data_IF_436222421123
#
_entry.id   IF_436222421123
#
_cell.length_a   1.000
_cell.length_b   1.000
_cell.length_c   1.000
_cell.angle_alpha   90.00
_cell.angle_beta   90.00
_cell.angle_gamma   90.00
#
_symmetry.space_group_name_H-M   'P 1'
#
loop_
_entity.id
_entity.type
_entity.pdbx_description
1 polymer ?
#
# COMPACT_ATOMS: atom_id res chain seq x y z
N UNK A 1 1.51 34.03 0.43
CA UNK A 1 1.68 32.65 1.58
C UNK A 1 0.77 31.63 0.42
N UNK A 2 2.09 30.89 0.31
CA UNK A 2 1.46 29.18 -0.24
C UNK A 2 0.00 28.91 0.91
N UNK A 3 -1.21 28.21 -0.26
CA UNK A 3 -2.26 27.71 0.59
C UNK A 3 -1.64 26.36 1.40
N UNK A 4 -1.84 26.01 2.58
CA UNK A 4 -1.34 25.10 3.56
C UNK A 4 -1.69 23.59 2.28
N UNK A 5 -3.04 23.87 2.15
CA UNK A 5 -3.87 22.90 1.41
C UNK A 5 -3.12 22.68 -0.18
N UNK A 6 -3.01 23.50 -0.90
CA UNK A 6 -2.22 23.40 -1.84
C UNK A 6 -0.95 22.43 -1.64
N UNK A 7 0.14 23.00 -0.77
CA UNK A 7 1.06 22.12 -0.60
C UNK A 7 1.30 20.68 -0.17
N UNK A 8 0.23 20.67 0.50
CA UNK A 8 -0.44 18.67 0.50
C UNK A 8 -0.54 17.91 -0.34
N UNK A 9 -1.89 18.68 -1.16
CA UNK A 9 -1.77 17.75 -2.43
C UNK A 9 -0.59 18.03 -3.06
N UNK A 10 0.45 18.70 -3.62
CA UNK A 10 1.66 18.64 -4.54
C UNK A 10 2.38 17.65 -3.81
N UNK A 11 2.76 17.55 -2.10
CA UNK A 11 3.51 16.42 -1.96
C UNK A 11 2.92 15.29 -1.96
N UNK A 12 1.61 15.25 -1.60
CA UNK A 12 0.72 13.58 -1.96
C UNK A 12 1.33 13.25 -3.37
N UNK A 13 1.04 14.57 -4.51
CA UNK A 13 1.25 14.30 -6.04
C UNK A 13 2.89 13.48 -6.34
N UNK A 14 3.44 13.81 -5.49
CA UNK A 14 4.83 13.64 -5.66
C UNK A 14 5.00 12.62 -5.11
N UNK A 15 5.00 11.75 -3.73
CA UNK A 15 4.88 10.76 -3.53
C UNK A 15 4.52 9.94 -4.06
N UNK A 16 2.96 9.51 -5.10
CA UNK A 16 2.30 8.74 -5.99
C UNK A 16 3.34 8.54 -7.18
N UNK A 17 3.82 10.26 -7.42
CA UNK A 17 4.50 9.63 -8.57
C UNK A 17 6.27 9.24 -8.44
N UNK A 18 6.40 9.16 -6.95
CA UNK A 18 7.69 8.23 -7.35
C UNK A 18 7.10 6.96 -7.09
N UNK A 19 5.64 6.43 -6.57
CA UNK A 19 5.77 5.09 -6.56
C UNK A 19 4.93 4.84 -7.72
N UNK A 20 4.42 5.70 -8.61
CA UNK A 20 4.32 4.97 -10.37
C UNK A 20 5.97 5.06 -10.92
N UNK A 21 6.93 5.95 -10.75
CA UNK A 21 7.76 5.28 -11.38
C UNK A 21 8.94 4.60 -11.14
N UNK A 22 8.50 3.87 -9.70
CA UNK A 22 8.90 2.37 -9.25
C UNK A 22 8.26 1.30 -9.53
N UNK A 23 7.25 1.37 -9.91
CA UNK A 23 6.35 0.30 -10.19
C UNK A 23 6.81 0.10 -11.78
N UNK A 24 6.71 1.25 -12.46
CA UNK A 24 6.84 1.20 -14.10
C UNK A 24 8.44 0.76 -14.50
N UNK A 25 9.36 0.78 -13.20
CA UNK A 25 10.58 0.02 -13.62
C UNK A 25 10.67 -1.11 -13.23
N UNK A 26 9.68 -2.17 -12.47
CA UNK A 26 9.64 -3.44 -11.98
C UNK A 26 9.78 -4.31 -13.30
N UNK A 27 10.58 -5.42 -13.24
CA UNK A 27 9.61 -6.11 -14.11
C UNK A 27 9.08 -7.26 -13.72
N UNK A 28 8.02 -7.89 -14.60
CA UNK A 28 7.26 -9.22 -14.18
C UNK A 28 7.44 -9.80 -12.68
N UNK A 29 8.72 -10.48 -13.11
CA UNK A 29 9.06 -11.40 -11.71
C UNK A 29 9.41 -10.66 -10.41
N UNK A 30 9.68 -9.45 -10.63
CA UNK A 30 10.15 -8.67 -9.17
C UNK A 30 9.12 -7.88 -8.89
N UNK A 31 7.98 -7.88 -9.49
CA UNK A 31 6.16 -8.25 -8.53
C UNK A 31 6.26 -9.20 -7.17
N UNK A 32 6.81 -10.41 -7.58
CA UNK A 32 6.42 -11.55 -6.73
C UNK A 32 7.64 -11.65 -5.87
N UNK A 33 8.56 -10.63 -5.49
CA UNK A 33 9.88 -10.79 -4.97
C UNK A 33 9.53 -10.73 -3.53
N UNK A 34 9.65 -11.30 -2.16
CA UNK A 34 9.25 -11.41 -1.05
C UNK A 34 9.66 -10.05 -0.35
N UNK A 35 9.27 -9.58 0.67
CA UNK A 35 9.31 -8.22 1.63
C UNK A 35 9.82 -8.78 2.53
N UNK A 36 10.16 -7.60 3.66
CA UNK A 36 10.57 -7.80 4.98
C UNK A 36 9.46 -7.82 5.78
N UNK A 37 7.62 -7.45 5.00
CA UNK A 37 6.86 -7.74 5.60
C UNK A 37 6.25 -8.92 5.48
N UNK A 38 5.94 -9.90 6.37
CA UNK A 38 6.00 -11.32 6.43
C UNK A 38 4.96 -12.19 5.62
N UNK A 39 5.46 -12.30 4.63
CA UNK A 39 4.26 -12.74 4.20
C UNK A 39 3.60 -12.74 2.59
N UNK A 40 4.16 -10.99 2.26
CA UNK A 40 3.84 -9.93 1.57
C UNK A 40 5.15 -10.02 -0.01
N UNK A 41 4.72 -9.89 -0.67
CA UNK A 41 5.63 -9.33 -2.03
C UNK A 41 5.40 -8.35 -2.30
N UNK A 42 6.32 -7.69 -3.04
CA UNK A 42 6.12 -6.54 -3.82
C UNK A 42 4.70 -5.90 -4.53
N UNK A 43 4.21 -6.78 -4.70
CA UNK A 43 2.73 -6.93 -5.20
C UNK A 43 2.15 -6.40 -4.36
N UNK A 44 1.69 -7.25 -2.82
CA UNK A 44 1.44 -7.22 -2.03
C UNK A 44 1.19 -5.69 -0.66
N UNK A 45 2.57 -5.15 -0.80
CA UNK A 45 3.36 -3.68 -0.41
C UNK A 45 2.39 -2.98 -1.36
N UNK A 46 2.19 -2.61 -2.61
CA UNK A 46 1.23 -1.93 -3.53
C UNK A 46 -0.07 -2.07 -3.27
N UNK A 47 -0.49 -3.24 -3.51
CA UNK A 47 -2.03 -3.53 -2.68
C UNK A 47 -2.71 -3.02 -2.24
N UNK A 48 -1.73 -3.26 -0.72
CA UNK A 48 -1.54 -2.61 0.33
C UNK A 48 -2.81 -0.97 0.50
N UNK A 49 -1.25 -0.28 -0.18
CA UNK A 49 -1.49 1.46 -0.48
C UNK A 49 -2.52 1.94 -1.16
N UNK A 50 -2.89 0.56 -2.01
CA UNK A 50 -4.17 0.94 -2.50
C UNK A 50 -5.18 0.45 -2.28
N UNK A 51 -5.05 -0.45 -1.12
CA UNK A 51 -6.90 -0.61 -0.22
C UNK A 51 -6.76 0.63 0.50
N UNK A 52 -5.88 0.97 1.10
CA UNK A 52 -6.21 2.38 2.24
C UNK A 52 -6.62 3.40 1.21
N UNK A 53 -5.97 3.88 0.07
CA UNK A 53 -6.60 4.75 -0.75
C UNK A 53 -8.51 4.51 -0.69
N UNK A 54 -8.56 3.54 -1.25
CA UNK A 54 -9.88 2.58 -1.55
C UNK A 54 -10.99 2.85 -0.14
N UNK A 55 -10.05 2.05 0.85
CA UNK A 55 -11.00 2.72 2.16
C UNK A 55 -11.07 4.35 2.33
N UNK A 56 -10.36 4.83 2.52
CA UNK A 56 -10.17 6.01 2.81
C UNK A 56 -11.48 6.94 1.74
N UNK A 57 -11.57 6.51 0.16
CA UNK A 57 -12.56 6.94 -0.67
C UNK A 57 -14.29 6.65 -0.78
N UNK A 58 -14.72 5.45 0.62
CA UNK A 58 -15.45 4.82 0.91
C UNK A 58 -15.59 3.55 -0.38
N UNK A 59 -14.32 3.41 -1.18
CA UNK A 59 -15.03 2.37 -2.25
C UNK A 59 -14.79 0.59 -1.44
N UNK A 60 -15.43 0.02 -2.22
CA UNK A 60 -15.20 -1.69 -1.83
C UNK A 60 -13.71 -2.19 -2.01
N UNK A 61 -13.36 -2.60 -1.18
CA UNK A 61 -12.44 -3.31 -0.65
C UNK A 61 -12.84 -5.16 -1.23
N UNK A 62 -11.53 -6.09 -1.41
CA UNK A 62 -11.76 -7.34 -1.58
C UNK A 62 -11.95 -7.85 0.01
N UNK A 63 -12.96 -9.13 -0.24
CA UNK A 63 -12.94 -9.92 1.40
C UNK A 63 -11.56 -10.80 1.42
N UNK A 64 -10.68 -10.55 2.21
CA UNK A 64 -9.68 -11.07 2.31
C UNK A 64 -9.52 -11.25 3.43
N UNK A 65 -8.75 -12.59 4.13
CA UNK A 65 -8.46 -13.76 5.30
C UNK A 65 -7.04 -13.82 5.14
N UNK A 66 -6.15 -13.55 6.03
CA UNK A 66 -4.56 -13.80 5.97
C UNK A 66 -4.51 -14.90 6.20
N UNK A 67 -3.75 -15.42 5.36
CA UNK A 67 -3.62 -17.51 6.27
C UNK A 67 -2.55 -17.70 7.05
N UNK A 68 -1.49 -16.48 7.33
CA UNK A 68 -0.49 -16.99 8.44
C UNK A 68 -0.68 -15.44 9.19
N UNK A 69 -0.97 -14.97 10.60
CA UNK A 69 -0.80 -14.42 11.36
C UNK A 69 0.00 -14.10 12.73
N UNK A 70 0.90 -15.21 12.51
CA UNK A 70 1.83 -15.39 13.57
C UNK A 70 2.87 -14.36 14.09
N UNK A 71 2.73 -13.52 12.87
CA UNK A 71 3.96 -12.53 12.53
C UNK A 71 2.96 -11.06 13.98
N UNK A 72 1.32 -11.25 13.34
CA UNK A 72 0.26 -10.43 14.18
C UNK A 72 0.47 -9.83 15.21
N UNK A 73 0.50 -9.13 16.16
CA UNK A 73 0.69 -8.44 17.31
C UNK A 73 -0.53 -8.07 18.37
N UNK A 74 -1.61 -7.46 17.46
CA UNK A 74 -2.81 -6.70 17.78
C UNK A 74 -3.77 -6.55 16.68
N UNK A 75 -4.71 -6.09 16.86
CA UNK A 75 -6.24 -5.71 15.68
C UNK A 75 -5.83 -5.07 14.58
N UNK A 76 -4.76 -3.88 14.84
CA UNK A 76 -4.46 -3.28 13.41
C UNK A 76 -3.49 -4.04 12.68
N UNK A 77 -2.67 -4.44 13.30
CA UNK A 77 -2.19 -5.47 12.48
C UNK A 77 -2.91 -6.62 11.48
N UNK A 78 -3.59 -7.32 12.55
CA UNK A 78 -4.87 -7.97 11.85
C UNK A 78 -5.66 -7.29 10.53
N UNK A 79 -5.95 -6.06 10.76
CA UNK A 79 -6.66 -5.11 9.76
C UNK A 79 -5.34 -4.77 8.35
N UNK A 80 -4.07 -4.36 9.01
CA UNK A 80 -3.21 -4.26 7.72
C UNK A 80 -2.98 -5.93 6.67
N UNK A 81 -3.50 -6.80 7.22
CA UNK A 81 -3.30 -8.19 6.42
C UNK A 81 -4.54 -8.12 5.02
N UNK A 82 -4.90 -7.12 5.39
CA UNK A 82 -6.69 -7.33 4.88
C UNK A 82 -6.53 -5.90 3.76
#
# INVERSE_FOLDING_TARGET
>A
MVDERESLIHLQTEVWDSIDNLCTSLKPEEWDISTDCPGWSVKDCISHLIGIEHRLLGRPVPDHVPKNTKHVNNDLGLRNEI
#
